data_IF_291986647114
#
_entry.id   IF_291986647114
#
_cell.length_a   1.000
_cell.length_b   1.000
_cell.length_c   1.000
_cell.angle_alpha   90.00
_cell.angle_beta   90.00
_cell.angle_gamma   90.00
#
_symmetry.space_group_name_H-M   'P 1'
#
loop_
_entity.id
_entity.type
_entity.pdbx_description
1 polymer ?
#
# COMPACT_ATOMS: atom_id res chain seq x y z
N UNK A 1 -24.87 21.30 -13.01
CA UNK A 1 -23.86 20.08 -12.15
C UNK A 1 -22.45 19.78 -12.14
N UNK A 2 -21.85 20.35 -13.21
CA UNK A 2 -20.68 19.91 -13.36
C UNK A 2 -19.73 21.27 -12.36
N UNK A 3 -20.35 22.62 -11.85
CA UNK A 3 -19.55 23.03 -10.77
C UNK A 3 -19.97 22.39 -9.11
N UNK A 4 -20.71 21.76 -9.10
CA UNK A 4 -21.35 21.10 -7.68
C UNK A 4 -19.44 19.93 -7.81
N UNK A 5 -19.85 19.02 -9.05
CA UNK A 5 -18.66 18.04 -8.90
C UNK A 5 -17.27 18.64 -8.54
N UNK A 6 -16.85 19.79 -9.38
CA UNK A 6 -15.69 20.31 -8.90
C UNK A 6 -15.61 21.05 -7.91
N UNK A 7 -16.90 21.27 -7.17
CA UNK A 7 -15.92 22.18 -5.74
C UNK A 7 -15.98 20.64 -4.78
N UNK A 8 -16.49 19.39 -5.09
CA UNK A 8 -16.37 18.04 -4.11
C UNK A 8 -15.03 17.43 -4.10
N UNK A 9 -14.52 17.42 -5.81
CA UNK A 9 -13.17 16.80 -6.31
C UNK A 9 -12.41 17.78 -5.21
N UNK A 10 -12.38 19.09 -5.19
CA UNK A 10 -11.23 19.93 -4.35
C UNK A 10 -11.15 20.04 -2.93
N UNK A 11 -11.77 18.86 -2.56
CA UNK A 11 -12.25 19.01 -1.04
C UNK A 11 -11.02 18.94 -0.27
N UNK A 12 -10.92 19.51 0.94
CA UNK A 12 -9.80 18.94 2.05
C UNK A 12 -10.13 17.63 2.40
N UNK A 13 -11.31 17.09 2.44
CA UNK A 13 -11.17 15.54 2.67
C UNK A 13 -11.35 14.57 1.71
N UNK A 14 -11.23 15.19 0.16
CA UNK A 14 -10.63 13.97 -1.33
C UNK A 14 -9.29 14.24 -1.14
N UNK A 15 -8.25 15.64 -0.94
CA UNK A 15 -6.99 15.33 -0.75
C UNK A 15 -6.70 14.71 0.91
N UNK A 16 -6.96 14.62 1.33
CA UNK A 16 -6.45 13.74 2.62
C UNK A 16 -6.50 11.94 2.08
N UNK A 17 -8.10 11.33 1.34
CA UNK A 17 -8.28 10.56 1.21
C UNK A 17 -7.13 10.24 -0.08
N UNK A 18 -6.73 10.82 -0.79
CA UNK A 18 -5.76 10.73 -1.25
C UNK A 18 -4.28 10.48 -1.30
N UNK A 19 -4.30 11.34 0.16
CA UNK A 19 -2.48 11.50 0.33
C UNK A 19 -2.62 9.99 1.57
N UNK A 20 -3.99 9.59 1.79
CA UNK A 20 -3.52 8.22 2.33
C UNK A 20 -3.93 6.83 1.84
N UNK A 21 -4.39 7.27 0.58
CA UNK A 21 -4.55 5.57 -0.22
C UNK A 21 -2.77 6.28 -1.21
N UNK A 22 -2.21 7.04 -1.77
CA UNK A 22 -1.33 7.03 -2.02
C UNK A 22 -0.13 6.52 -0.91
N UNK A 23 -0.43 7.11 -0.16
CA UNK A 23 0.84 6.30 1.30
C UNK A 23 0.49 4.70 1.62
N UNK A 24 -0.64 4.25 1.98
CA UNK A 24 -0.84 3.04 1.63
C UNK A 24 -0.64 2.11 0.16
N UNK A 25 -0.80 2.27 -0.26
CA UNK A 25 -0.40 2.00 -1.95
C UNK A 25 1.37 1.48 -2.10
N UNK A 26 1.71 3.05 -1.74
CA UNK A 26 3.25 3.09 -1.65
C UNK A 26 3.90 2.11 -0.57
N UNK A 27 3.29 1.71 0.72
CA UNK A 27 3.75 0.94 1.64
C UNK A 27 3.62 0.00 0.95
N UNK A 28 2.47 -0.74 0.34
CA UNK A 28 1.87 -1.63 0.12
C UNK A 28 2.99 -2.46 -0.54
N UNK A 29 3.45 -1.32 -1.77
CA UNK A 29 4.15 -1.82 -2.69
C UNK A 29 5.40 -2.15 -2.60
N UNK A 30 6.41 -1.32 -1.60
CA UNK A 30 6.99 -1.46 -1.44
C UNK A 30 7.54 -2.88 -0.49
N UNK A 31 6.59 -3.04 0.51
CA UNK A 31 6.58 -4.18 1.33
C UNK A 31 6.30 -5.60 0.93
N UNK A 32 5.72 -5.41 -0.62
CA UNK A 32 5.24 -6.66 -1.60
C UNK A 32 6.55 -6.97 -2.18
N UNK A 33 7.36 -5.87 -2.76
CA UNK A 33 8.64 -6.35 -3.64
C UNK A 33 9.82 -7.09 -2.56
N UNK A 34 9.84 -6.11 -1.60
CA UNK A 34 10.62 -6.49 -0.25
C UNK A 34 9.86 -8.67 -0.46
N UNK A 35 8.98 -8.77 0.13
CA UNK A 35 8.90 -10.05 0.07
C UNK A 35 8.77 -10.95 -1.25
N UNK A 36 9.17 -10.48 -2.37
CA UNK A 36 9.28 -11.42 -2.89
C UNK A 36 10.70 -11.43 -3.51
N UNK A 37 11.80 -10.25 -2.93
CA UNK A 37 13.10 -10.18 -2.94
C UNK A 37 13.41 -11.31 -1.76
N UNK A 38 13.50 -10.75 -0.87
CA UNK A 38 13.58 -11.94 0.70
C UNK A 38 12.42 -12.52 1.15
N UNK A 39 12.04 -13.94 0.61
CA UNK A 39 10.92 -14.42 0.92
C UNK A 39 10.98 -14.74 2.47
N UNK A 40 12.04 -15.23 2.48
CA UNK A 40 12.69 -15.53 3.66
C UNK A 40 12.46 -14.94 5.09
N UNK A 41 10.89 -14.08 5.00
CA UNK A 41 10.91 -13.36 6.09
C UNK A 41 10.02 -14.09 7.40
N UNK A 42 9.96 -13.14 8.42
CA UNK A 42 8.76 -13.63 9.35
C UNK A 42 9.08 -12.22 10.57
N UNK A 43 7.52 -11.75 10.68
CA UNK A 43 7.60 -10.51 11.57
C UNK A 43 8.56 -9.24 11.10
N UNK A 44 8.96 -9.62 9.72
CA UNK A 44 10.15 -8.54 9.60
C UNK A 44 11.52 -9.52 10.00
N UNK A 45 11.57 -9.88 10.28
CA UNK A 45 13.50 -10.87 10.58
C UNK A 45 13.56 -11.77 9.36
N UNK A 46 14.77 -11.84 9.28
CA UNK A 46 15.32 -13.09 8.13
C UNK A 46 15.03 -14.53 9.22
N UNK A 47 14.42 -15.55 8.54
CA UNK A 47 14.43 -16.81 9.64
C UNK A 47 15.67 -17.49 8.92
N UNK A 48 16.16 -18.38 9.93
CA UNK A 48 17.38 -19.37 9.65
C UNK A 48 16.23 -20.94 9.71
N UNK A 49 16.93 -22.01 8.91
CA UNK A 49 16.23 -23.32 8.37
C UNK A 49 16.10 -24.05 9.99
N UNK A 50 16.34 -23.80 11.07
CA UNK A 50 15.79 -24.08 12.33
C UNK A 50 14.65 -23.47 13.01
N UNK A 51 14.55 -22.17 12.75
CA UNK A 51 13.37 -21.55 12.76
C UNK A 51 12.20 -21.98 12.24
N UNK A 52 10.75 -21.50 13.23
CA UNK A 52 9.50 -21.58 13.06
C UNK A 52 8.57 -20.13 12.85
N UNK A 53 8.22 -19.77 12.25
CA UNK A 53 7.28 -18.50 12.11
C UNK A 53 5.76 -18.65 12.78
N UNK A 54 5.79 -18.41 13.85
CA UNK A 54 4.08 -18.51 14.11
C UNK A 54 3.54 -17.35 14.28
N UNK A 55 2.04 -17.66 13.15
CA UNK A 55 0.85 -16.54 12.90
C UNK A 55 -0.06 -16.40 13.91
N UNK A 56 -0.36 -16.06 14.54
CA UNK A 56 -1.22 -14.92 15.61
C UNK A 56 -2.24 -14.76 14.30
N UNK A 57 -4.03 -14.68 14.79
CA UNK A 57 -4.99 -14.23 14.22
C UNK A 57 -4.71 -12.72 13.78
N UNK A 58 -5.06 -12.33 12.48
CA UNK A 58 -5.06 -10.89 12.08
C UNK A 58 -3.93 -10.50 12.19
N UNK A 59 -2.95 -11.50 11.38
CA UNK A 59 -1.51 -10.87 10.51
C UNK A 59 -0.66 -10.35 11.79
N UNK A 60 -0.54 -10.90 12.71
CA UNK A 60 0.76 -10.83 13.57
C UNK A 60 1.32 -12.31 13.32
N UNK A 61 3.13 -12.31 13.34
CA UNK A 61 3.47 -13.00 13.14
C UNK A 61 4.49 -12.94 14.15
N UNK A 62 5.10 -13.96 14.68
CA UNK A 62 6.36 -13.88 15.74
C UNK A 62 7.40 -15.25 14.84
N UNK A 63 8.81 -14.79 15.15
CA UNK A 63 9.90 -15.68 14.78
C UNK A 63 9.77 -16.20 15.94
N UNK A 64 10.28 -17.45 16.01
CA UNK A 64 10.65 -18.61 17.22
C UNK A 64 12.16 -19.04 16.61
N UNK A 65 12.68 -18.91 17.42
CA UNK A 65 14.26 -18.98 16.95
C UNK A 65 14.72 -20.17 17.34
N UNK A 66 15.24 -21.20 16.29
CA UNK A 66 15.36 -22.53 16.95
C UNK A 66 14.21 -23.34 17.06
N UNK A 67 13.12 -23.06 16.76
CA UNK A 67 11.45 -23.63 16.88
C UNK A 67 11.33 -24.73 16.37
N UNK A 68 12.23 -25.58 15.49
CA UNK A 68 12.64 -26.64 14.46
C UNK A 68 12.69 -27.64 15.29
N UNK A 69 13.85 -27.24 16.44
CA UNK A 69 14.43 -28.21 17.41
C UNK A 69 13.45 -28.06 18.84
N UNK A 70 12.62 -27.42 19.28
CA UNK A 70 12.43 -27.30 20.30
C UNK A 70 11.00 -28.16 20.22
N UNK A 71 11.26 -29.12 21.61
CA UNK A 71 9.84 -29.85 21.86
C UNK A 71 8.35 -29.12 22.00
N UNK A 72 7.30 -29.58 21.31
CA UNK A 72 6.18 -29.03 21.48
C UNK A 72 5.70 -27.46 20.39
N UNK A 73 6.70 -26.63 20.16
CA UNK A 73 6.50 -25.90 19.06
C UNK A 73 5.95 -25.90 17.98
N UNK A 74 4.94 -24.72 17.08
CA UNK A 74 4.40 -25.15 16.01
C UNK A 74 4.49 -24.12 15.28
N UNK A 75 4.53 -24.04 14.33
CA UNK A 75 4.83 -22.84 13.33
C UNK A 75 4.56 -23.39 11.62
N UNK A 76 4.79 -22.48 11.00
CA UNK A 76 5.71 -22.52 9.72
C UNK A 76 7.00 -22.58 9.34
N UNK A 77 7.46 -23.55 8.58
CA UNK A 77 8.92 -23.94 8.44
C UNK A 77 9.13 -22.59 7.63
N UNK A 78 11.05 -22.52 7.75
CA UNK A 78 11.55 -21.46 6.29
C UNK A 78 10.80 -21.53 5.10
N UNK A 79 10.60 -22.93 4.48
CA UNK A 79 10.12 -23.01 3.41
C UNK A 79 8.66 -22.99 3.35
N UNK A 80 7.73 -22.86 4.07
CA UNK A 80 6.52 -22.55 3.81
C UNK A 80 6.11 -21.03 4.34
N UNK A 81 7.02 -20.83 5.33
CA UNK A 81 6.92 -19.05 4.90
C UNK A 81 7.23 -18.64 3.93
N UNK A 82 8.43 -19.28 2.91
CA UNK A 82 9.23 -18.23 1.59
C UNK A 82 8.13 -18.85 0.97
N UNK A 83 7.62 -20.03 0.45
CA UNK A 83 6.55 -20.36 -0.35
C UNK A 83 5.36 -19.40 -0.33
N UNK A 84 4.68 -19.13 0.99
CA UNK A 84 3.71 -18.25 1.33
C UNK A 84 3.45 -16.85 0.69
N UNK A 85 5.30 -16.27 0.86
CA UNK A 85 5.58 -14.94 1.11
C UNK A 85 5.58 -14.96 -0.53
N UNK A 86 6.45 -16.01 -1.85
CA UNK A 86 6.72 -15.61 -2.42
C UNK A 86 4.95 -15.65 -3.45
N UNK A 87 4.29 -16.49 -3.33
CA UNK A 87 3.19 -17.33 -4.31
C UNK A 87 1.74 -16.26 -3.99
N UNK A 88 1.95 -15.67 -2.60
CA UNK A 88 0.84 -15.05 -1.69
C UNK A 88 1.02 -13.75 -1.34
N UNK A 89 1.78 -13.93 -0.18
CA UNK A 89 1.63 -12.48 0.46
C UNK A 89 2.71 -11.40 -0.71
N UNK A 90 3.11 -11.84 -1.09
CA UNK A 90 4.04 -10.86 -2.07
C UNK A 90 3.50 -10.21 -3.12
N UNK A 91 3.02 -11.13 -3.67
CA UNK A 91 2.31 -10.82 -5.20
C UNK A 91 0.62 -9.86 -4.44
N UNK A 92 -0.14 -10.27 -3.52
CA UNK A 92 -1.11 -9.58 -2.93
C UNK A 92 -0.84 -8.28 -2.83
N UNK A 93 0.33 -8.34 -2.10
CA UNK A 93 1.18 -7.00 -1.28
C UNK A 93 1.20 -5.96 -2.79
N UNK A 94 1.60 -6.49 -3.59
CA UNK A 94 2.44 -5.33 -4.71
C UNK A 94 0.72 -5.39 -5.76
N UNK A 95 -0.47 -6.46 -5.61
CA UNK A 95 -0.88 -6.12 -6.68
C UNK A 95 -2.20 -4.80 -5.89
N UNK A 96 -2.50 -5.26 -4.28
CA UNK A 96 -3.01 -4.19 -3.63
C UNK A 96 -2.56 -2.34 -3.71
N UNK A 97 -1.22 -2.42 -3.68
CA UNK A 97 -0.16 -1.12 -3.87
C UNK A 97 -0.79 -0.91 -5.22
N UNK A 98 -0.17 -1.62 -6.00
CA UNK A 98 -0.70 -0.92 -7.38
C UNK A 98 -1.77 -0.36 -7.92
N UNK A 99 -2.99 -1.03 -7.02
CA UNK A 99 -4.70 -0.55 -7.61
C UNK A 99 -4.51 0.46 -6.31
N UNK A 100 -3.79 0.82 -5.29
CA UNK A 100 -4.13 2.16 -4.71
C UNK A 100 -3.47 2.89 -5.16
N UNK A 101 -2.66 3.00 -5.61
CA UNK A 101 -1.04 3.81 -6.74
C UNK A 101 -2.39 4.28 -8.02
N UNK A 102 -3.01 3.61 -8.35
CA UNK A 102 -3.24 3.76 -9.58
C UNK A 102 -4.64 4.81 -9.65
N UNK A 103 -5.48 3.99 -8.78
CA UNK A 103 -6.80 4.89 -8.06
C UNK A 103 -5.97 6.32 -7.30
N UNK A 104 -5.33 6.57 -6.59
CA UNK A 104 -4.74 7.96 -6.15
C UNK A 104 -4.50 9.02 -7.30
N UNK A 105 -3.68 7.89 -8.17
CA UNK A 105 -2.77 8.82 -9.40
C UNK A 105 -4.34 9.65 -10.33
N UNK A 106 -5.05 8.51 -10.70
CA UNK A 106 -6.71 9.22 -11.26
C UNK A 106 -7.34 10.11 -10.45
N UNK A 107 -7.08 9.97 -8.92
CA UNK A 107 -8.20 11.05 -8.39
C UNK A 107 -7.48 12.25 -8.48
N UNK A 108 -5.56 12.61 -8.43
CA UNK A 108 -4.90 13.13 -8.27
C UNK A 108 -5.15 14.29 -10.00
N UNK A 109 -5.29 13.43 -10.93
CA UNK A 109 -5.37 14.08 -12.37
C UNK A 109 -6.68 14.88 -12.26
N UNK A 110 -8.06 14.20 -11.46
CA UNK A 110 -9.06 15.23 -11.84
C UNK A 110 -8.85 15.88 -10.97
N UNK A 111 -8.12 16.51 -9.86
CA UNK A 111 -8.16 17.52 -9.40
C UNK A 111 -7.09 18.41 -9.68
N UNK A 112 -6.14 17.76 -10.42
CA UNK A 112 -5.19 19.13 -11.42
C UNK A 112 -6.35 19.49 -12.37
N UNK A 113 -6.86 18.68 -12.86
CA UNK A 113 -7.82 19.30 -14.01
C UNK A 113 -8.87 20.61 -13.79
N UNK A 114 -9.11 20.04 -12.30
CA UNK A 114 -10.08 20.86 -11.73
C UNK A 114 -9.53 22.04 -11.54
N UNK A 115 -8.26 22.21 -10.89
CA UNK A 115 -7.28 23.45 -10.37
C UNK A 115 -7.20 24.24 -11.72
N UNK A 116 -6.71 23.66 -12.82
CA UNK A 116 -6.43 24.33 -14.15
C UNK A 116 -7.11 25.02 -14.54
N UNK A 117 -8.63 24.63 -14.56
CA UNK A 117 -9.70 25.04 -15.28
C UNK A 117 -10.04 26.25 -14.19
N UNK A 118 -10.08 26.19 -13.27
CA UNK A 118 -10.45 27.22 -11.75
C UNK A 118 -9.06 28.62 -11.96
N UNK A 119 -8.15 27.77 -12.34
CA UNK A 119 -7.22 29.10 -12.57
C UNK A 119 -7.15 29.99 -13.92
N UNK A 120 -7.66 29.07 -14.95
CA UNK A 120 -8.22 29.52 -15.99
C UNK A 120 -9.28 30.43 -16.12
N UNK A 121 -10.41 29.99 -15.11
CA UNK A 121 -11.00 30.82 -14.96
C UNK A 121 -11.02 32.49 -14.56
N UNK A 122 -10.15 32.38 -13.83
CA UNK A 122 -9.50 33.52 -12.91
C UNK A 122 -8.70 34.47 -13.53
N UNK A 123 -8.19 34.03 -14.67
CA UNK A 123 -7.27 34.62 -15.34
C UNK A 123 -8.39 35.57 -16.04
N UNK A 124 -9.19 34.42 -17.59
CA UNK A 124 -10.01 35.73 -18.16
C UNK A 124 -10.90 36.30 -16.91
N UNK A 125 -11.17 36.50 -15.96
CA UNK A 125 -11.65 37.19 -15.32
C UNK A 125 -10.73 38.80 -15.00
N UNK A 126 -9.54 38.31 -14.86
CA UNK A 126 -8.79 39.51 -14.55
C UNK A 126 -8.46 40.34 -15.88
N UNK A 127 -8.84 39.54 -16.91
CA UNK A 127 -8.35 40.28 -18.25
C UNK A 127 -9.61 41.53 -18.86
N UNK A 128 -11.19 41.21 -18.30
CA UNK A 128 -12.23 41.64 -18.61
C UNK A 128 -12.18 42.73 -17.37
N UNK A 129 -11.66 42.62 -16.71
CA UNK A 129 -11.28 44.23 -16.08
C UNK A 129 -10.58 44.90 -15.89
N UNK A 130 -10.08 45.11 -16.95
CA UNK A 130 -8.56 46.03 -17.35
C UNK A 130 -8.90 46.64 -18.47
#
# INVERSE_FOLDING_TARGET
>A
MRKRLYSDVLSWPMLAVFGFCFALGAYSLIRGISLLQDPAECSGQAMAAVDLCYHYGRGSEELIVNGATMFGASGKSLSEQSSLNTWFVGPLYVLCGGVFLAVSSYLLFFQMVALVDRWRDRAADSDVNQ
#
